data_IF_105226661839
#
_entry.id   IF_105226661839
#
_cell.length_a   1.000
_cell.length_b   1.000
_cell.length_c   1.000
_cell.angle_alpha   90.00
_cell.angle_beta   90.00
_cell.angle_gamma   90.00
#
_symmetry.space_group_name_H-M   'P 1'
#
loop_
_entity.id
_entity.type
_entity.pdbx_description
1 polymer ?
#
# COMPACT_ATOMS: atom_id res chain seq x y z
N UNK A 1 -5.83 -2.83 -11.08
CA UNK A 1 -6.64 -3.21 -9.47
C UNK A 1 -5.17 -4.56 -9.50
N UNK A 2 -5.06 -4.29 -7.89
CA UNK A 2 -4.17 -5.68 -7.60
C UNK A 2 -4.83 -6.11 -5.91
N UNK A 3 -5.11 -7.53 -6.22
CA UNK A 3 -5.59 -8.43 -5.06
C UNK A 3 -3.89 -8.98 -4.05
N UNK A 4 -4.33 -8.82 -3.08
CA UNK A 4 -3.47 -9.26 -1.33
C UNK A 4 -4.12 -10.03 -0.44
N UNK A 5 -3.88 -11.62 -0.65
CA UNK A 5 -4.51 -12.08 0.46
C UNK A 5 -3.72 -11.88 2.07
N UNK A 6 -4.41 -12.44 2.89
CA UNK A 6 -4.52 -12.17 4.27
C UNK A 6 -3.41 -13.52 4.51
N UNK A 7 -2.16 -13.37 5.04
CA UNK A 7 -1.64 -14.63 5.93
C UNK A 7 -0.41 -14.78 6.83
N UNK A 8 0.50 -15.06 6.91
CA UNK A 8 1.38 -15.20 7.68
C UNK A 8 2.36 -13.34 7.77
N UNK A 9 2.54 -12.83 6.63
CA UNK A 9 3.05 -11.90 6.78
C UNK A 9 2.28 -10.58 6.41
N UNK A 10 0.75 -10.65 6.63
CA UNK A 10 -0.02 -9.40 6.40
C UNK A 10 -1.03 -9.78 7.00
N UNK A 11 -2.24 -9.03 8.42
CA UNK A 11 -3.04 -9.05 8.24
C UNK A 11 -3.77 -8.22 8.47
N UNK A 12 -4.68 -8.50 7.81
CA UNK A 12 -6.31 -8.01 7.26
C UNK A 12 -7.19 -7.62 8.51
N UNK A 13 -6.97 -7.49 9.48
CA UNK A 13 -7.78 -7.73 10.53
C UNK A 13 -9.40 -8.36 10.79
N UNK A 14 -8.84 -9.86 9.78
CA UNK A 14 -10.24 -10.92 10.26
C UNK A 14 -10.48 -10.62 8.09
N UNK A 15 -10.53 -9.94 7.78
CA UNK A 15 -10.30 -10.13 6.39
C UNK A 15 -9.68 -10.89 5.46
N UNK A 16 -9.96 -11.65 4.35
CA UNK A 16 -9.43 -12.65 4.06
C UNK A 16 -8.55 -12.39 2.96
N UNK A 17 -9.18 -11.16 2.09
CA UNK A 17 -8.69 -10.23 0.72
C UNK A 17 -8.32 -9.07 0.66
N UNK A 18 -7.62 -8.29 0.05
CA UNK A 18 -7.55 -7.19 -0.10
C UNK A 18 -7.78 -6.48 -1.73
N UNK A 19 -8.53 -5.68 -2.05
CA UNK A 19 -8.40 -5.66 -3.38
C UNK A 19 -8.39 -4.03 -3.68
N UNK A 20 -7.17 -3.61 -4.52
CA UNK A 20 -6.54 -2.44 -4.45
C UNK A 20 -7.12 -1.85 -5.92
N UNK A 21 -7.72 -1.07 -5.62
CA UNK A 21 -8.15 -0.13 -7.15
C UNK A 21 -7.17 1.52 -7.31
N UNK A 22 -6.61 1.47 -8.25
CA UNK A 22 -6.07 3.16 -8.69
C UNK A 22 -6.35 3.80 -9.78
N UNK A 23 -7.07 4.94 -9.20
CA UNK A 23 -7.12 5.65 -10.94
C UNK A 23 -5.88 5.78 -11.49
N UNK A 24 -6.74 5.30 -12.79
CA UNK A 24 -5.57 5.57 -14.25
C UNK A 24 -5.77 7.43 -14.35
N UNK A 25 -4.93 7.82 -14.12
CA UNK A 25 -4.83 9.25 -14.22
C UNK A 25 -4.38 9.71 -15.37
N UNK A 26 -4.92 9.38 -16.89
CA UNK A 26 -4.77 9.63 -17.91
C UNK A 26 -5.31 11.25 -18.19
N UNK A 27 -5.13 12.08 -17.65
CA UNK A 27 -5.31 13.50 -17.69
C UNK A 27 -5.85 14.49 -16.42
N UNK A 28 -5.53 13.75 -15.68
CA UNK A 28 -5.51 14.90 -14.02
C UNK A 28 -7.04 14.81 -13.29
N UNK A 29 -8.07 14.37 -13.50
CA UNK A 29 -9.12 13.88 -13.33
C UNK A 29 -9.95 13.62 -12.21
N UNK A 30 -8.96 12.87 -11.56
CA UNK A 30 -9.02 11.89 -10.32
C UNK A 30 -8.27 12.21 -9.02
N UNK A 31 -8.86 12.03 -8.02
CA UNK A 31 -8.19 12.90 -6.37
C UNK A 31 -7.37 12.07 -6.35
N UNK A 32 -6.58 11.29 -6.61
CA UNK A 32 -5.54 10.22 -6.12
C UNK A 32 -4.79 10.37 -4.84
N UNK A 33 -4.43 11.60 -4.45
CA UNK A 33 -3.57 11.87 -3.01
C UNK A 33 -4.74 12.11 -1.71
N UNK A 34 -6.21 12.00 -2.30
CA UNK A 34 -6.94 11.88 -1.08
C UNK A 34 -7.64 10.62 -0.92
N UNK A 35 -7.33 9.81 0.30
CA UNK A 35 -7.58 9.25 0.72
C UNK A 35 -9.40 8.49 1.07
N UNK A 36 -9.63 9.66 1.07
CA UNK A 36 -11.07 9.48 1.50
C UNK A 36 -12.41 10.13 0.13
N UNK A 37 -11.46 10.56 -0.75
CA UNK A 37 -11.83 10.80 -2.23
C UNK A 37 -11.16 10.09 -3.15
N UNK A 38 -12.01 11.03 -4.15
CA UNK A 38 -11.14 9.96 -5.63
C UNK A 38 -11.40 9.07 -6.33
N UNK A 39 -10.87 7.98 -6.81
CA UNK A 39 -11.26 7.10 -7.24
C UNK A 39 -10.48 5.83 -6.62
N UNK A 40 -9.28 6.20 -5.92
CA UNK A 40 -8.39 4.88 -5.50
C UNK A 40 -9.68 4.55 -4.30
N UNK A 41 -9.57 3.23 -3.92
CA UNK A 41 -10.25 2.28 -3.29
C UNK A 41 -9.45 1.09 -2.73
N UNK A 42 -10.16 0.87 -1.57
CA UNK A 42 -9.55 -0.75 -1.44
C UNK A 42 -10.94 -1.56 -0.75
N UNK A 43 -11.19 -2.72 -0.86
CA UNK A 43 -11.98 -3.40 -0.96
C UNK A 43 -11.76 -4.31 0.00
N UNK A 44 -11.91 -4.59 1.40
CA UNK A 44 -11.85 -5.61 2.18
C UNK A 44 -12.87 -6.54 1.91
N UNK A 45 -12.44 -8.38 1.48
CA UNK A 45 -13.43 -8.91 1.51
C UNK A 45 -12.95 -10.37 2.60
N UNK A 46 -14.54 -10.52 3.21
CA UNK A 46 -14.49 -11.65 4.44
C UNK A 46 -14.27 -13.14 3.85
N UNK A 47 -14.05 -13.38 2.94
CA UNK A 47 -13.78 -14.28 1.61
C UNK A 47 -13.12 -14.10 0.83
N UNK A 48 -12.36 -15.51 0.66
CA UNK A 48 -11.76 -15.39 -0.73
C UNK A 48 -12.34 -16.40 -2.08
N UNK A 49 -12.87 -15.04 -2.71
CA UNK A 49 -13.38 -15.64 -4.14
C UNK A 49 -12.06 -15.55 -5.65
N UNK A 50 -11.99 -17.01 -5.26
CA UNK A 50 -10.66 -17.00 -6.69
C UNK A 50 -11.69 -17.03 -7.67
N UNK A 51 -12.82 -17.42 -8.18
CA UNK A 51 -13.14 -17.05 -9.15
C UNK A 51 -13.48 -16.33 -10.24
N UNK A 52 -12.47 -14.93 -9.76
CA UNK A 52 -13.04 -13.34 -10.21
C UNK A 52 -12.80 -13.81 -12.19
N UNK A 53 -14.05 -13.27 -12.45
CA UNK A 53 -14.22 -12.97 -14.06
C UNK A 53 -13.15 -12.05 -13.91
N UNK A 54 -12.20 -11.94 -14.92
CA UNK A 54 -11.54 -11.03 -15.27
C UNK A 54 -12.07 -9.91 -16.45
N UNK A 55 -13.36 -9.99 -16.82
CA UNK A 55 -14.13 -9.21 -17.64
C UNK A 55 -14.61 -10.07 -18.84
N UNK A 56 -15.20 -9.94 -19.96
CA UNK A 56 -15.38 -9.54 -21.01
C UNK A 56 -13.81 -9.58 -22.12
N UNK A 57 -13.53 -10.39 -22.89
CA UNK A 57 -12.50 -10.14 -23.97
C UNK A 57 -11.79 -8.67 -24.26
N UNK A 58 -12.43 -7.72 -24.01
CA UNK A 58 -12.41 -6.35 -24.43
C UNK A 58 -11.63 -5.65 -23.76
N UNK A 59 -12.04 -6.00 -22.00
CA UNK A 59 -11.16 -5.57 -21.10
C UNK A 59 -9.51 -5.74 -20.59
N UNK A 60 -8.57 -5.12 -20.44
CA UNK A 60 -6.98 -5.28 -20.41
C UNK A 60 -7.10 -6.59 -19.27
N UNK A 61 -6.51 -7.51 -19.73
CA UNK A 61 -5.93 -8.82 -18.51
C UNK A 61 -5.22 -7.96 -18.13
N UNK A 62 -5.55 -7.99 -16.25
CA UNK A 62 -4.48 -7.69 -15.20
C UNK A 62 -3.63 -9.23 -15.38
N UNK A 63 -2.30 -8.29 -15.41
CA UNK A 63 -1.72 -9.34 -14.90
C UNK A 63 -1.63 -10.20 -13.39
N UNK A 64 -1.40 -11.35 -13.25
CA UNK A 64 -1.03 -11.78 -12.17
C UNK A 64 0.08 -11.71 -11.74
N UNK A 65 0.87 -11.22 -10.93
CA UNK A 65 2.10 -11.28 -10.38
C UNK A 65 2.25 -11.55 -8.94
N UNK A 66 3.01 -13.21 -9.12
CA UNK A 66 3.77 -13.50 -7.54
C UNK A 66 4.58 -13.10 -6.79
N UNK A 67 4.70 -11.62 -5.62
CA UNK A 67 5.79 -11.02 -5.49
C UNK A 67 6.66 -12.40 -4.05
N UNK A 68 7.64 -12.17 -4.38
CA UNK A 68 8.57 -12.98 -3.23
C UNK A 68 8.58 -12.37 -2.06
N UNK A 69 8.29 -12.49 -1.00
CA UNK A 69 8.62 -11.64 0.32
C UNK A 69 10.02 -12.18 1.11
N UNK A 70 10.97 -11.04 1.15
CA UNK A 70 12.10 -10.93 2.04
C UNK A 70 12.19 -11.40 3.09
N UNK A 71 13.46 -11.64 3.66
CA UNK A 71 13.04 -11.53 5.74
C UNK A 71 12.64 -9.80 5.58
N UNK A 72 12.00 -10.17 6.73
CA UNK A 72 11.51 -8.20 7.45
C UNK A 72 13.06 -7.23 7.96
N UNK A 73 13.65 -6.20 7.38
CA UNK A 73 14.48 -5.32 8.04
C UNK A 73 14.31 -5.09 9.26
N UNK A 74 14.81 -4.58 9.90
CA UNK A 74 14.71 -4.04 11.48
C UNK A 74 15.50 -2.63 11.17
N UNK A 75 13.93 -1.55 10.89
CA UNK A 75 14.29 -0.21 10.51
C UNK A 75 15.01 0.63 11.32
N UNK A 76 15.23 0.49 12.63
CA UNK A 76 15.53 0.63 14.26
C UNK A 76 16.69 0.65 14.07
N UNK A 77 16.81 -0.79 13.69
CA UNK A 77 18.82 -1.40 13.93
C UNK A 77 19.47 -0.57 13.33
N UNK A 78 18.69 -0.47 11.74
CA UNK A 78 19.37 0.18 10.78
C UNK A 78 19.42 1.51 10.88
N UNK A 79 18.89 2.61 11.99
CA UNK A 79 18.95 4.25 12.03
C UNK A 79 19.88 3.79 13.27
N UNK A 80 19.85 3.11 13.41
CA UNK A 80 21.18 2.84 15.02
C UNK A 80 22.35 3.10 14.32
N UNK A 81 22.69 1.65 13.43
CA UNK A 81 23.75 1.71 12.98
C UNK A 81 24.39 2.77 12.40
N UNK A 82 23.15 3.73 11.31
CA UNK A 82 23.68 4.80 11.08
C UNK A 82 24.58 5.65 12.46
N UNK A 83 23.43 6.38 13.12
CA UNK A 83 24.10 6.86 14.35
C UNK A 83 25.28 6.55 15.02
N UNK A 84 25.11 5.14 15.45
CA UNK A 84 26.14 4.77 16.29
C UNK A 84 27.44 4.00 15.74
N UNK A 85 27.20 3.44 14.54
CA UNK A 85 28.57 2.95 13.78
C UNK A 85 29.05 3.64 12.94
N UNK A 86 28.32 4.83 12.22
CA UNK A 86 28.59 6.03 11.14
C UNK A 86 28.50 5.08 9.48
N UNK A 87 27.77 4.06 9.82
CA UNK A 87 27.36 3.75 8.40
C UNK A 87 26.87 5.08 7.67
N UNK A 88 27.36 4.70 6.14
CA UNK A 88 26.39 6.25 5.51
C UNK A 88 24.71 5.86 5.09
N UNK A 89 24.24 7.09 5.52
CA UNK A 89 22.39 7.19 5.73
C UNK A 89 21.96 6.86 3.89
N UNK A 90 22.88 6.61 2.63
CA UNK A 90 22.81 6.55 1.98
C UNK A 90 22.67 4.74 1.32
N UNK A 91 23.60 4.22 2.34
CA UNK A 91 23.70 2.61 1.90
C UNK A 91 22.36 2.23 2.69
N UNK A 92 22.47 2.69 4.05
CA UNK A 92 21.52 2.10 4.76
C UNK A 92 20.37 2.62 3.90
N UNK A 93 19.93 3.16 3.49
CA UNK A 93 18.37 4.13 2.87
C UNK A 93 18.77 2.97 1.99
N UNK A 94 19.26 2.60 1.13
CA UNK A 94 19.70 1.97 -0.31
C UNK A 94 19.10 -0.11 0.26
N UNK A 95 19.70 0.12 1.12
CA UNK A 95 19.19 -1.17 1.94
C UNK A 95 17.45 -1.85 2.45
N UNK A 96 16.98 -0.16 2.54
CA UNK A 96 15.75 0.04 2.75
C UNK A 96 14.62 -0.21 1.44
N UNK A 97 14.07 -1.21 0.87
CA UNK A 97 13.57 -1.68 -0.08
C UNK A 97 12.20 -0.46 0.69
N UNK A 98 11.82 0.40 -0.55
CA UNK A 98 10.41 1.36 -0.38
C UNK A 98 9.13 0.29 -0.66
N UNK A 99 9.33 -0.85 -1.14
CA UNK A 99 8.16 -2.04 -1.09
C UNK A 99 7.95 -2.80 0.02
N UNK A 100 7.42 -2.80 1.28
CA UNK A 100 6.99 -3.39 2.45
C UNK A 100 5.44 -3.56 2.74
N UNK A 101 5.86 -4.43 3.79
CA UNK A 101 4.31 -5.19 4.48
C UNK A 101 4.47 -4.46 5.98
N UNK A 102 3.54 -3.69 6.08
CA UNK A 102 3.32 -2.69 7.62
C UNK A 102 4.70 -1.93 7.82
N UNK A 103 4.82 -1.38 9.02
CA UNK A 103 6.24 -0.64 9.68
C UNK A 103 5.54 0.53 9.35
N UNK A 104 6.63 1.17 9.70
CA UNK A 104 6.24 2.85 9.52
C UNK A 104 6.39 3.55 7.77
N UNK A 105 5.56 4.14 7.82
CA UNK A 105 5.22 4.64 6.16
C UNK A 105 6.66 5.95 6.02
N UNK A 106 6.87 5.77 4.53
CA UNK A 106 8.49 6.08 4.20
C UNK A 106 8.04 7.21 3.02
N UNK A 107 7.47 8.39 3.72
CA UNK A 107 7.13 9.37 3.02
C UNK A 107 7.57 10.48 1.92
N UNK A 108 6.84 10.60 0.77
CA UNK A 108 7.56 11.37 -0.55
C UNK A 108 7.63 12.98 -0.04
N UNK A 109 6.12 13.15 -0.06
CA UNK A 109 6.07 14.38 0.86
C UNK A 109 4.98 14.80 2.36
N UNK A 110 5.64 15.22 3.12
CA UNK A 110 4.54 15.35 4.64
C UNK A 110 4.23 13.79 5.09
N UNK A 111 3.63 13.85 6.34
CA UNK A 111 3.23 12.73 6.62
C UNK A 111 1.58 12.55 6.71
N UNK A 112 1.51 11.98 5.46
CA UNK A 112 -0.10 12.12 5.63
C UNK A 112 -0.81 10.81 6.01
N UNK A 113 -0.89 10.36 7.18
CA UNK A 113 -1.44 9.24 7.88
C UNK A 113 -2.65 9.38 7.92
N UNK A 114 -3.20 8.58 7.40
CA UNK A 114 -4.80 8.94 7.55
C UNK A 114 -5.18 8.61 9.18
N UNK A 115 -6.37 9.37 9.45
CA UNK A 115 -6.92 9.13 11.27
C UNK A 115 -8.39 8.41 10.54
N UNK A 116 -8.94 7.61 11.59
CA UNK A 116 -9.71 6.80 11.98
C UNK A 116 -10.73 7.90 12.23
N UNK A 117 -12.11 7.63 11.08
CA UNK A 117 -13.30 8.15 11.29
C UNK A 117 -14.17 8.57 12.51
N UNK A 118 -13.75 7.52 13.31
CA UNK A 118 -14.45 7.45 14.52
C UNK A 118 -13.52 8.31 15.63
N UNK A 119 -12.63 9.20 15.15
CA UNK A 119 -11.68 9.63 16.55
C UNK A 119 -10.41 9.01 17.11
N UNK A 120 -10.20 7.81 17.22
CA UNK A 120 -9.72 6.50 17.54
C UNK A 120 -7.82 7.18 17.40
N UNK A 121 -7.63 7.45 16.55
CA UNK A 121 -6.50 7.75 16.45
C UNK A 121 -6.01 7.49 14.39
N UNK A 122 -4.48 7.32 14.55
CA UNK A 122 -4.20 7.16 13.11
C UNK A 122 -4.35 5.61 12.39
N UNK A 123 -4.95 5.32 11.42
CA UNK A 123 -4.68 4.24 10.79
C UNK A 123 -3.53 3.50 10.90
N UNK A 124 -3.80 1.80 10.85
CA UNK A 124 -2.47 1.52 10.51
C UNK A 124 -2.01 1.27 9.31
N UNK A 125 -0.89 1.19 8.50
CA UNK A 125 -0.01 1.10 7.03
C UNK A 125 0.26 -0.77 7.40
N UNK A 126 -0.64 -1.28 6.18
CA UNK A 126 -0.26 -2.52 5.50
C UNK A 126 0.71 -2.70 4.63
N UNK A 127 0.38 -1.81 3.70
CA UNK A 127 1.35 -1.66 2.60
C UNK A 127 1.84 -0.52 2.14
N UNK A 128 3.08 -0.61 1.73
CA UNK A 128 3.36 0.24 0.62
C UNK A 128 4.13 -0.21 -0.54
N UNK A 129 4.21 0.45 -1.36
CA UNK A 129 4.12 0.19 -2.70
C UNK A 129 5.04 1.34 -3.96
N UNK A 130 6.45 0.95 -4.30
CA UNK A 130 6.42 2.04 -5.47
C UNK A 130 6.07 1.85 -6.99
N UNK A 131 5.92 2.34 -7.97
CA UNK A 131 5.73 1.60 -9.43
C UNK A 131 6.07 0.67 -10.18
N UNK A 132 7.34 0.45 -9.17
CA UNK A 132 8.35 -1.17 -10.04
C UNK A 132 7.65 -1.87 -9.56
N UNK A 133 6.67 -2.38 -8.73
CA UNK A 133 6.43 -3.64 -8.07
C UNK A 133 5.16 -3.86 -8.83
N UNK A 134 4.31 -2.17 -9.28
CA UNK A 134 3.13 -2.24 -9.55
C UNK A 134 3.13 -1.79 -10.57
N UNK A 135 3.26 -1.89 -12.11
CA UNK A 135 2.99 -0.75 -13.32
C UNK A 135 1.57 -0.44 -13.47
N UNK A 136 0.97 0.70 -12.50
CA UNK A 136 -0.45 1.49 -12.70
C UNK A 136 0.21 2.90 -13.69
N UNK A 137 -0.59 2.75 -14.67
CA UNK A 137 -0.56 4.00 -15.53
C UNK A 137 -0.73 5.37 -14.70
N UNK A 138 -0.11 5.71 -14.18
CA UNK A 138 0.33 6.63 -12.98
C UNK A 138 1.70 7.52 -12.95
N UNK A 139 1.77 8.19 -12.84
CA UNK A 139 2.92 9.22 -12.17
C UNK A 139 4.58 8.77 -11.97
N UNK A 140 5.51 8.65 -12.57
CA UNK A 140 6.39 7.67 -12.51
C UNK A 140 7.73 8.57 -11.45
N UNK A 141 8.13 7.75 -10.48
CA UNK A 141 8.54 7.67 -8.68
C UNK A 141 7.68 8.18 -7.48
N UNK A 142 6.09 8.06 -8.05
CA UNK A 142 5.17 8.24 -6.58
C UNK A 142 5.48 6.79 -5.91
N UNK A 143 4.52 6.86 -4.68
CA UNK A 143 4.45 6.01 -4.08
C UNK A 143 3.10 6.00 -3.14
N UNK A 144 2.21 4.07 -3.58
CA UNK A 144 1.39 3.78 -2.83
C UNK A 144 1.48 3.59 -1.11
N UNK A 145 0.38 4.01 -0.71
CA UNK A 145 0.16 3.28 0.82
C UNK A 145 -1.09 2.54 1.04
N UNK A 146 -1.17 1.23 1.52
CA UNK A 146 -2.74 1.26 2.33
C UNK A 146 -2.33 1.18 3.41
N UNK A 147 -3.95 1.61 4.19
CA UNK A 147 -3.89 1.78 5.73
C UNK A 147 -5.14 1.33 5.80
N UNK A 148 -5.71 0.51 7.07
CA UNK A 148 -6.71 -0.11 7.70
C UNK A 148 -7.20 0.49 9.28
N UNK A 149 -8.34 0.58 9.09
CA UNK A 149 -8.89 1.30 10.34
C UNK A 149 -9.18 0.20 11.54
N UNK A 150 -8.07 -0.48 12.40
CA UNK A 150 -8.53 -1.18 13.18
C UNK A 150 -9.43 -0.86 13.81
N UNK A 151 -10.36 0.30 14.51
CA UNK A 151 -11.64 -0.03 15.00
C UNK A 151 -12.55 0.29 14.29
N UNK A 152 -12.76 0.08 12.41
CA UNK A 152 -13.61 -0.18 11.58
C UNK A 152 -13.72 -1.89 11.37
N UNK A 153 -15.30 -2.68 11.40
CA UNK A 153 -14.95 -3.94 11.21
C UNK A 153 -15.34 -3.80 9.61
N UNK A 154 -16.14 -2.91 9.23
CA UNK A 154 -16.44 -3.16 7.82
C UNK A 154 -15.84 -2.94 6.40
N UNK A 155 -16.13 -3.28 5.37
CA UNK A 155 -15.31 -3.69 4.29
C UNK A 155 -14.77 -2.58 3.61
N UNK A 156 -15.21 -1.56 4.30
CA UNK A 156 -14.97 0.05 3.77
C UNK A 156 -13.56 0.39 4.69
N UNK A 157 -12.82 -0.43 5.49
CA UNK A 157 -12.22 -0.19 6.46
C UNK A 157 -10.97 0.41 6.02
N UNK A 158 -10.40 -0.22 4.63
CA UNK A 158 -9.33 0.16 4.28
C UNK A 158 -9.34 1.57 3.04
N UNK A 159 -8.29 1.93 3.03
CA UNK A 159 -7.77 3.54 2.63
C UNK A 159 -6.19 3.00 1.78
N UNK A 160 -6.56 3.94 0.80
CA UNK A 160 -5.59 3.96 -0.68
C UNK A 160 -4.83 5.29 -0.75
N UNK A 161 -3.87 5.44 -0.06
CA UNK A 161 -3.14 6.81 -0.58
C UNK A 161 -2.54 6.74 -1.70
N UNK A 162 -1.59 7.90 -2.31
CA UNK A 162 -1.45 8.15 -3.40
C UNK A 162 -0.16 9.00 -3.44
N UNK A 163 1.05 9.59 -3.66
CA UNK A 163 1.76 10.59 -3.31
C UNK A 163 2.77 10.39 -5.11
N UNK A 164 2.50 11.65 -5.53
CA UNK A 164 3.54 11.59 -6.60
C UNK A 164 4.58 12.05 -6.76
N UNK A 165 5.55 11.39 -7.53
CA UNK A 165 6.95 11.84 -7.50
C UNK A 165 7.52 13.12 -7.99
#
# INVERSE_FOLDING_TARGET
MAQIDAGPWIDLHGFARMSVFICHATGGRCEDWDPWKGANKVLLQRVRDDNLYDGPPTVRVYRRVKLTIDPAIDEAVVMRDVRERGVPLKSALQGLKHDKLGGGAVWLHNDDTPQSPSGQGPMRMLLQLTTDVVTFDITRGGMAWVFIDPWDPSEDAGRLLWQGG
#
